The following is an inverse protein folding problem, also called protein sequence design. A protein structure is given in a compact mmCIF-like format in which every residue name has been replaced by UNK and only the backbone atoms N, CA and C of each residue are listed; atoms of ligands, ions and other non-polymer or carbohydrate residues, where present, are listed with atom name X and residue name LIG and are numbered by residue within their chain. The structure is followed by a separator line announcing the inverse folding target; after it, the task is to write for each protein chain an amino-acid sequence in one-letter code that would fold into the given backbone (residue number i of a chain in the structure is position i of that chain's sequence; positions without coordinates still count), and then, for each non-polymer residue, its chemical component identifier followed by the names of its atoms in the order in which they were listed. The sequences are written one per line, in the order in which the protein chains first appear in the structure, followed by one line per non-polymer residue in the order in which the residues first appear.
data_IF_878313643526
#
_entry.id   IF_878313643526
#
_cell.length_a   1.000
_cell.length_b   1.000
_cell.length_c   1.000
_cell.angle_alpha   90.00
_cell.angle_beta   90.00
_cell.angle_gamma   90.00
#
_symmetry.space_group_name_H-M   'P 1'
#
loop_
_entity.id
_entity.type
_entity.pdbx_description
1 polymer ?
#
# COMPACT_ATOMS: atom_id res chain seq x y z
N UNK A 1 -1.92 -31.85 18.85
CA UNK A 1 -1.14 -30.31 18.88
C UNK A 1 -1.40 -29.82 17.71
N UNK A 2 -2.81 -29.92 16.90
CA UNK A 2 -2.72 -28.49 15.71
C UNK A 2 -3.34 -27.75 15.31
N UNK A 3 -5.02 -27.70 16.58
CA UNK A 3 -5.75 -27.27 16.52
C UNK A 3 -5.47 -25.77 16.83
N UNK A 4 -4.84 -25.48 17.68
CA UNK A 4 -4.46 -23.96 17.96
C UNK A 4 -3.45 -23.35 17.12
N UNK A 5 -2.83 -23.73 16.22
CA UNK A 5 -1.89 -22.88 15.16
C UNK A 5 -2.88 -22.37 14.57
N UNK A 6 -3.62 -23.63 14.08
CA UNK A 6 -4.35 -23.74 12.80
C UNK A 6 -5.24 -22.57 12.72
N UNK A 7 -6.00 -22.58 14.20
CA UNK A 7 -7.07 -21.43 14.29
C UNK A 7 -6.12 -19.86 14.18
N UNK A 8 -5.33 -19.79 14.92
CA UNK A 8 -4.32 -18.59 14.88
C UNK A 8 -3.74 -18.00 13.51
N UNK A 9 -3.57 -19.16 12.60
CA UNK A 9 -3.17 -18.50 11.23
C UNK A 9 -4.72 -18.07 11.14
N UNK A 10 -5.52 -18.58 10.67
CA UNK A 10 -6.78 -18.19 10.11
C UNK A 10 -7.26 -17.03 10.70
N UNK A 11 -7.12 -16.63 12.27
CA UNK A 11 -7.57 -15.78 12.42
C UNK A 11 -6.62 -14.16 12.35
N UNK A 12 -5.02 -14.60 11.94
CA UNK A 12 -3.96 -14.01 11.62
C UNK A 12 -4.42 -13.64 10.10
N UNK A 13 -4.49 -14.20 9.31
CA UNK A 13 -5.10 -13.88 7.89
C UNK A 13 -5.97 -12.81 7.79
N UNK A 14 -7.04 -13.31 8.48
CA UNK A 14 -8.53 -12.79 8.67
C UNK A 14 -7.96 -11.32 9.01
N UNK A 15 -7.47 -10.87 10.23
CA UNK A 15 -7.08 -9.57 10.61
C UNK A 15 -6.06 -9.21 9.74
N UNK A 16 -4.74 -9.27 9.35
CA UNK A 16 -3.90 -8.84 8.22
C UNK A 16 -5.05 -8.35 6.67
N UNK A 17 -5.97 -9.25 6.23
CA UNK A 17 -6.99 -8.71 5.54
C UNK A 17 -7.48 -7.38 5.43
N UNK A 18 -8.72 -7.14 6.46
CA UNK A 18 -8.86 -6.82 7.20
C UNK A 18 -8.35 -5.29 7.64
N UNK A 19 -6.87 -5.57 8.36
CA UNK A 19 -6.16 -4.35 8.65
C UNK A 19 -5.89 -3.88 7.14
N UNK A 20 -5.46 -4.63 6.10
CA UNK A 20 -4.83 -3.94 5.18
C UNK A 20 -5.56 -3.27 3.95
N UNK A 21 -7.18 -4.18 3.90
CA UNK A 21 -8.23 -3.22 3.32
C UNK A 21 -8.54 -2.13 4.12
N UNK A 22 -8.35 -1.88 5.43
CA UNK A 22 -9.41 -0.65 6.37
C UNK A 22 -8.10 -0.23 6.15
N UNK A 23 -7.31 0.08 5.87
CA UNK A 23 -5.98 1.09 5.61
C UNK A 23 -5.62 1.80 4.53
N UNK A 24 -5.78 1.28 3.38
CA UNK A 24 -5.81 1.53 1.94
C UNK A 24 -6.67 2.10 1.68
N UNK A 25 -8.47 1.68 2.23
CA UNK A 25 -9.53 2.90 2.39
C UNK A 25 -9.18 4.16 3.09
N UNK A 26 -8.96 3.90 4.28
CA UNK A 26 -8.55 5.09 5.23
C UNK A 26 -7.99 6.22 4.12
N UNK A 27 -6.24 5.73 4.33
CA UNK A 27 -5.45 6.22 3.30
C UNK A 27 -6.11 6.80 2.50
N UNK A 28 -6.36 6.29 1.73
CA UNK A 28 -7.15 6.64 0.29
C UNK A 28 -7.62 7.86 0.15
N UNK A 29 -8.85 7.66 1.03
CA UNK A 29 -9.65 8.64 1.51
C UNK A 29 -8.84 10.09 1.88
N UNK A 30 -7.71 9.80 2.91
CA UNK A 30 -7.23 11.35 2.91
C UNK A 30 -6.10 11.68 1.94
N UNK A 31 -6.34 11.33 0.55
CA UNK A 31 -5.32 11.66 -0.37
C UNK A 31 -6.97 12.74 -1.36
N UNK A 32 -8.06 12.86 -0.70
CA UNK A 32 -8.86 14.32 -1.01
C UNK A 32 -8.75 15.21 0.12
N UNK A 33 -7.50 15.35 0.73
CA UNK A 33 -7.64 16.45 1.94
C UNK A 33 -5.94 16.94 1.35
N UNK A 34 -6.59 18.50 1.31
CA UNK A 34 -5.38 19.46 0.56
C UNK A 34 -3.81 19.03 1.49
N UNK A 35 -3.98 18.94 3.13
CA UNK A 35 -2.66 18.60 3.59
C UNK A 35 -2.15 17.19 3.10
N UNK A 36 -2.87 16.34 2.47
CA UNK A 36 -2.32 15.14 2.15
C UNK A 36 -1.51 15.54 1.03
N UNK A 37 -1.91 16.30 -0.52
CA UNK A 37 -1.51 17.00 -1.32
C UNK A 37 0.02 17.12 -0.87
N UNK A 38 0.01 18.00 -0.17
CA UNK A 38 1.32 18.63 0.60
C UNK A 38 2.09 17.79 0.91
N UNK A 39 1.86 16.87 1.56
CA UNK A 39 2.66 15.52 1.93
C UNK A 39 3.20 14.90 1.54
N UNK A 40 2.18 14.45 0.01
CA UNK A 40 2.95 13.50 -1.00
C UNK A 40 4.13 14.27 -2.19
N UNK A 41 3.68 15.42 -2.32
CA UNK A 41 4.73 16.11 -3.05
C UNK A 41 5.84 15.97 -3.40
N UNK A 42 7.00 16.20 -2.04
CA UNK A 42 8.49 15.93 -2.07
C UNK A 42 8.56 14.61 -2.46
N UNK A 43 7.82 13.47 -2.42
CA UNK A 43 8.16 11.98 -3.03
C UNK A 43 7.61 11.75 -4.53
N UNK A 44 6.66 12.57 -5.26
CA UNK A 44 5.98 12.55 -5.99
C UNK A 44 6.72 12.98 -6.63
N UNK A 45 6.85 14.64 -6.82
CA UNK A 45 7.95 15.61 -7.75
C UNK A 45 9.07 14.73 -7.89
N UNK A 46 9.54 14.38 -7.13
CA UNK A 46 11.45 13.18 -7.13
C UNK A 46 10.73 11.92 -7.86
N UNK A 47 10.06 11.51 -7.92
CA UNK A 47 10.13 10.16 -8.84
C UNK A 47 9.59 10.36 -10.57
N UNK A 48 11.06 9.41 -11.03
CA UNK A 48 10.59 9.24 -12.65
C UNK A 48 9.09 8.60 -12.62
N UNK A 49 8.37 8.12 -12.49
CA UNK A 49 7.34 7.31 -12.74
C UNK A 49 6.19 8.62 -12.43
N UNK A 50 6.17 9.22 -11.37
CA UNK A 50 5.44 10.29 -11.50
C UNK A 50 5.23 11.60 -11.82
N UNK A 51 6.60 11.78 -11.94
CA UNK A 51 6.84 13.35 -12.28
C UNK A 51 6.17 13.76 -13.54
N UNK A 52 6.52 13.19 -14.59
CA UNK A 52 5.46 13.25 -15.73
C UNK A 52 4.09 13.54 -15.62
N UNK A 53 3.07 12.62 -14.56
CA UNK A 53 1.86 12.44 -14.45
C UNK A 53 1.50 13.97 -13.85
N UNK A 54 2.64 14.15 -12.89
CA UNK A 54 1.98 15.30 -12.20
C UNK A 54 2.45 16.46 -13.04
N UNK A 55 3.42 16.90 -13.85
CA UNK A 55 3.38 17.90 -15.00
C UNK A 55 1.82 18.11 -15.33
N UNK A 56 1.19 16.92 -16.21
CA UNK A 56 -0.03 16.84 -17.17
C UNK A 56 -1.44 17.05 -16.08
N UNK A 57 -1.11 16.53 -15.21
CA UNK A 57 -2.73 16.61 -14.45
C UNK A 57 -2.99 17.41 -13.00
N UNK A 58 -1.79 17.75 -12.70
CA UNK A 58 -1.47 18.70 -11.24
C UNK A 58 -1.72 17.69 -10.56
N UNK A 59 -0.43 18.71 -9.05
CA UNK A 59 -0.79 17.66 -7.77
C UNK A 59 -2.03 17.42 -7.47
N UNK A 60 -3.05 17.94 -7.76
CA UNK A 60 -4.35 17.34 -6.81
C UNK A 60 -5.31 16.58 -7.70
N UNK A 61 -5.07 16.94 -8.34
CA UNK A 61 -5.82 15.66 -9.65
C UNK A 61 -4.60 14.29 -9.57
N UNK A 62 -3.35 14.41 -9.42
CA UNK A 62 -2.60 13.11 -9.46
C UNK A 62 -2.65 12.18 -7.99
N UNK A 63 -2.89 13.24 -6.50
CA UNK A 63 -3.50 12.80 -5.34
C UNK A 63 -4.18 12.00 -5.32
N UNK A 64 -5.72 12.77 -5.76
CA UNK A 64 -7.15 12.33 -5.95
C UNK A 64 -6.99 10.46 -6.49
N UNK A 65 -6.53 10.56 -8.18
CA UNK A 65 -5.92 9.55 -8.67
C UNK A 65 -5.66 8.02 -7.74
N UNK A 66 -4.43 8.19 -7.01
CA UNK A 66 -3.56 7.20 -6.25
C UNK A 66 -4.97 7.33 -4.98
N UNK A 67 -5.46 8.17 -4.51
CA UNK A 67 -6.52 8.10 -3.59
C UNK A 67 -7.35 6.84 -3.77
N UNK A 68 -8.36 7.14 -5.33
CA UNK A 68 -9.08 5.95 -5.70
C UNK A 68 -8.54 4.95 -6.00
N UNK A 69 -7.44 4.66 -6.72
CA UNK A 69 -6.57 3.58 -6.46
C UNK A 69 -6.34 2.69 -5.26
N UNK A 70 -6.19 3.33 -4.14
CA UNK A 70 -5.95 2.78 -2.77
C UNK A 70 -7.48 2.12 -2.25
N UNK A 71 -8.43 3.20 -2.21
CA UNK A 71 -9.88 2.55 -1.59
C UNK A 71 -10.45 1.71 -2.46
N UNK A 72 -10.18 1.27 -4.19
CA UNK A 72 -10.58 0.26 -4.87
C UNK A 72 -9.90 -1.01 -4.75
N UNK A 73 -8.63 -0.74 -4.49
CA UNK A 73 -7.79 -2.06 -4.08
C UNK A 73 -8.10 -2.64 -2.61
N UNK A 74 -8.44 -1.66 -1.43
CA UNK A 74 -8.94 -1.87 -0.06
C UNK A 74 -10.50 -2.56 -0.49
N UNK A 75 -11.15 -1.76 -0.85
CA UNK A 75 -12.60 -2.81 -1.04
C UNK A 75 -12.61 -3.81 -1.89
N UNK A 76 -11.44 -3.92 -2.63
CA UNK A 76 -11.24 -5.70 -3.78
C UNK A 76 -10.65 -6.64 -2.83
N UNK A 77 -9.77 -6.04 -2.07
CA UNK A 77 -9.35 -6.96 -1.02
C UNK A 77 -10.40 -7.39 -0.18
N UNK A 78 -10.97 -6.72 0.50
CA UNK A 78 -12.37 -6.86 1.56
C UNK A 78 -13.05 -7.71 0.58
N UNK A 79 -13.06 -7.50 -0.46
CA UNK A 79 -14.39 -8.67 -0.79
C UNK A 79 -14.16 -10.06 -0.96
N UNK A 80 -12.80 -10.80 -0.71
CA UNK A 80 -12.74 -11.97 -0.64
C UNK A 80 -13.91 -13.25 -0.50
N UNK A 81 -14.67 -12.97 0.61
CA UNK A 81 -15.80 -13.34 1.16
C UNK A 81 -16.49 -13.94 0.10
N UNK A 82 -17.00 -12.94 -0.81
CA UNK A 82 -17.94 -12.80 -1.66
C UNK A 82 -17.16 -13.54 -3.22
N UNK A 83 -16.49 -12.32 -3.66
CA UNK A 83 -16.00 -12.42 -4.76
C UNK A 83 -13.88 -13.08 -4.42
N UNK A 84 -13.55 -14.25 -4.55
CA UNK A 84 -12.30 -14.97 -4.26
C UNK A 84 -11.11 -14.16 -5.44
N UNK A 85 -11.57 -14.33 -6.63
CA UNK A 85 -11.06 -13.45 -7.61
C UNK A 85 -10.73 -12.02 -8.09
N UNK A 86 -11.83 -11.45 -7.43
CA UNK A 86 -11.76 -9.73 -7.28
C UNK A 86 -10.83 -9.32 -6.14
N UNK A 87 -10.62 -10.16 -4.94
CA UNK A 87 -9.45 -9.81 -3.75
C UNK A 87 -8.22 -10.17 -4.17
N UNK A 88 -7.78 -11.32 -5.39
CA UNK A 88 -6.40 -11.38 -5.60
C UNK A 88 -6.32 -10.43 -6.85
N UNK A 89 -7.24 -9.44 -7.30
CA UNK A 89 -6.78 -8.70 -8.39
C UNK A 89 -6.40 -7.24 -7.44
N UNK A 90 -7.14 -7.11 -6.79
CA UNK A 90 -6.95 -5.98 -5.34
C UNK A 90 -5.56 -6.37 -4.95
N UNK A 91 -5.23 -7.67 -4.54
CA UNK A 91 -4.06 -7.83 -3.55
C UNK A 91 -2.60 -7.72 -4.46
N UNK A 92 -2.67 -8.05 -5.75
CA UNK A 92 -1.83 -7.68 -7.02
C UNK A 92 -1.52 -6.22 -7.15
N UNK A 93 -2.58 -5.50 -7.08
CA UNK A 93 -2.68 -3.92 -7.33
C UNK A 93 -1.97 -3.62 -6.45
N UNK A 94 -2.06 -3.63 -4.93
CA UNK A 94 -1.59 -3.22 -3.93
C UNK A 94 -0.46 -3.32 -3.71
N UNK A 95 -0.08 -5.00 -4.19
CA UNK A 95 1.84 -5.30 -4.66
C UNK A 95 2.52 -4.32 -5.10
N UNK A 96 2.01 -4.41 -6.82
CA UNK A 96 2.22 -3.30 -7.56
C UNK A 96 2.38 -1.55 -6.95
N UNK A 97 1.62 -1.27 -6.06
CA UNK A 97 1.31 -0.15 -5.36
C UNK A 97 2.36 -0.07 -4.94
N UNK A 98 2.99 -0.96 -3.35
CA UNK A 98 3.47 -0.63 -2.46
C UNK A 98 4.83 -0.66 -3.06
N UNK A 99 5.49 -2.17 -3.91
CA UNK A 99 6.64 -1.54 -4.22
C UNK A 99 6.62 -0.13 -5.51
N UNK A 100 6.04 -0.01 -6.25
CA UNK A 100 5.78 2.15 -6.54
C UNK A 100 6.32 2.52 -5.39
N UNK A 101 5.83 2.80 -4.07
CA UNK A 101 5.41 3.67 -3.00
C UNK A 101 7.11 3.32 -2.60
N UNK A 102 7.73 2.07 -2.50
CA UNK A 102 8.98 1.42 -1.46
C UNK A 102 9.83 2.04 -2.56
N UNK A 103 9.83 2.51 -3.52
CA UNK A 103 10.20 2.62 -4.77
C UNK A 103 10.99 4.33 -4.41
N UNK A 104 10.01 4.84 -3.62
CA UNK A 104 10.33 6.43 -3.34
C UNK A 104 11.67 6.61 -2.20
N UNK A 105 11.67 5.31 -1.43
CA UNK A 105 12.79 5.36 -0.54
C UNK A 105 14.14 5.14 -0.86
N UNK A 106 14.33 5.05 -2.05
CA UNK A 106 15.82 5.20 -2.93
C UNK A 106 15.95 6.32 -3.75
N UNK A 107 14.48 6.71 -4.33
CA UNK A 107 14.40 8.19 -5.25
C UNK A 107 13.98 9.13 -4.92
N UNK A 108 13.91 9.55 -3.68
CA UNK A 108 13.28 10.89 -2.45
C UNK A 108 14.30 11.50 -1.80
N UNK A 109 14.82 12.45 -2.41
CA UNK A 109 16.43 13.26 -1.57
C UNK A 109 15.62 13.49 -0.16
N UNK A 110 16.19 12.94 0.71
CA UNK A 110 16.58 13.30 2.15
C UNK A 110 15.77 12.54 3.00
N UNK A 111 15.26 11.27 2.48
CA UNK A 111 14.77 10.31 2.74
C UNK A 111 15.96 9.55 3.59
N UNK A 112 17.08 9.86 3.08
CA UNK A 112 18.33 9.13 4.35
C UNK A 112 18.99 10.52 5.10
N UNK A 113 19.34 11.06 5.87
CA UNK A 113 19.71 11.63 6.97
C UNK A 113 21.45 11.46 6.72
N UNK A 114 21.93 11.83 6.06
CA UNK A 114 23.50 11.73 5.37
C UNK A 114 24.84 12.46 6.58
N UNK A 115 24.00 13.29 7.12
CA UNK A 115 24.94 14.16 8.09
C UNK A 115 24.95 13.37 10.20
N UNK A 116 24.64 12.28 10.14
CA UNK A 116 25.28 11.55 11.20
C UNK A 116 26.34 10.14 10.53
N UNK A 117 27.10 10.00 11.51
CA UNK A 117 27.93 9.00 11.33
C UNK A 117 27.38 7.57 10.85
N UNK A 118 26.20 7.16 10.80
CA UNK A 118 25.33 6.45 10.46
C UNK A 118 24.25 6.95 9.76
N UNK A 119 23.92 6.16 8.42
CA UNK A 119 22.52 6.35 7.73
C UNK A 119 21.53 5.97 8.27
N UNK A 120 20.85 7.20 9.15
CA UNK A 120 18.87 7.18 9.72
C UNK A 120 18.36 7.94 8.50
N UNK A 121 17.34 7.25 8.88
CA UNK A 121 15.66 7.06 7.57
C UNK A 121 15.27 8.57 8.54
N UNK A 122 14.94 9.49 7.74
CA UNK A 122 13.85 10.92 8.31
C UNK A 122 12.89 10.32 8.19
N UNK A 123 11.78 11.07 8.64
CA UNK A 123 10.74 10.97 9.44
C UNK A 123 9.16 10.36 8.18
N UNK A 124 9.72 10.76 6.77
CA UNK A 124 9.46 10.19 5.38
C UNK A 124 9.89 8.83 5.40
N UNK A 125 11.41 8.91 5.33
CA UNK A 125 11.87 7.33 5.00
C UNK A 125 11.21 6.17 6.06
N UNK A 126 10.79 6.74 7.71
CA UNK A 126 10.73 5.82 8.53
C UNK A 126 8.69 5.20 7.68
N UNK A 127 8.14 6.45 7.38
CA UNK A 127 6.90 5.93 6.83
C UNK A 127 6.94 5.53 5.35
N UNK A 128 7.76 5.50 4.56
CA UNK A 128 8.26 4.48 3.37
C UNK A 128 8.29 2.79 4.21
N UNK A 129 9.43 3.20 5.19
CA UNK A 129 9.97 1.41 5.61
C UNK A 129 8.99 0.93 6.26
N UNK A 130 7.97 1.30 7.04
CA UNK A 130 6.74 0.13 7.20
C UNK A 130 5.91 0.04 6.61
N UNK A 131 5.52 0.61 4.99
CA UNK A 131 4.84 -0.16 4.13
C UNK A 131 5.40 -1.32 3.57
N UNK A 132 6.60 -1.62 4.03
CA UNK A 132 7.12 -3.14 3.60
C UNK A 132 6.51 -4.16 3.89
N UNK A 133 5.67 -4.05 5.40
CA UNK A 133 5.06 -5.06 6.21
C UNK A 133 3.61 -5.01 5.23
N UNK A 134 3.07 -4.02 4.33
CA UNK A 134 1.17 -3.83 4.18
C UNK A 134 2.15 -4.14 2.34
N UNK A 135 3.29 -4.37 2.17
CA UNK A 135 3.58 -5.57 0.97
C UNK A 135 3.61 -6.99 0.90
N UNK A 136 4.48 -7.50 2.60
CA UNK A 136 4.13 -8.94 3.09
C UNK A 136 2.82 -8.57 2.92
N UNK A 137 1.70 -8.00 3.22
CA UNK A 137 0.24 -8.35 4.02
C UNK A 137 -0.50 -8.60 2.29
N UNK A 138 0.04 -7.36 1.09
CA UNK A 138 -0.72 -7.71 -0.12
C UNK A 138 -0.16 -9.39 -0.42
N UNK A 139 0.99 -9.73 -0.64
CA UNK A 139 1.54 -10.90 -0.96
C UNK A 139 0.66 -12.15 -0.33
N UNK A 140 0.83 -12.25 0.87
CA UNK A 140 0.16 -13.05 1.64
C UNK A 140 -1.29 -12.89 1.52
N UNK A 141 -2.16 -11.91 1.42
CA UNK A 141 -3.58 -11.68 1.02
C UNK A 141 -3.90 -12.06 -0.56
N UNK A 142 -3.08 -12.07 -1.68
CA UNK A 142 -3.40 -12.45 -2.55
C UNK A 142 -3.02 -13.91 -2.66
N UNK A 143 -2.41 -14.43 -2.36
CA UNK A 143 -2.04 -16.08 -2.25
C UNK A 143 -2.98 -17.03 -1.28
N UNK A 144 -3.51 -16.54 -0.20
CA UNK A 144 -5.14 -16.88 0.29
C UNK A 144 -6.03 -16.42 -0.64
N UNK A 145 -6.25 -15.60 -0.78
CA UNK A 145 -7.33 -15.29 -2.33
C UNK A 145 -7.56 -16.08 -3.15
N UNK A 146 -6.41 -16.30 -3.99
CA UNK A 146 -5.82 -16.92 -5.22
C UNK A 146 -6.13 -18.61 -4.79
N UNK A 147 -5.78 -19.37 -3.57
CA UNK A 147 -6.33 -20.65 -3.14
C UNK A 147 -7.77 -20.77 -2.77
N UNK A 148 -8.60 -19.51 -2.51
CA UNK A 148 -10.19 -19.46 -1.69
C UNK A 148 -11.01 -19.89 -3.57
N UNK A 149 -10.17 -19.19 -4.83
CA UNK A 149 -10.72 -18.92 -5.91
C UNK A 149 -10.64 -20.25 -7.01
N UNK A 150 -9.72 -20.82 -6.41
CA UNK A 150 -9.33 -22.41 -6.74
C UNK A 150 -9.93 -23.45 -6.24
N UNK A 151 -10.79 -23.08 -4.95
CA UNK A 151 -11.67 -24.27 -3.98
C UNK A 151 -13.06 -23.83 -4.68
N UNK A 152 -13.10 -22.70 -5.51
CA UNK A 152 -15.27 -22.79 -5.90
C UNK A 152 -14.92 -23.22 -6.97
#
# INVERSE_FOLDING_TARGET
MTTTATRLQSVGTSVLRSTLATTLVWVGALKFEDYEVENIHPMVSSSPLFSPLLEKLGEQTTARLVGVAEIAMGCLIGAKPVAPRASAIGSFGAVGMFVTTLSFLATTPGVWQENHRAPKLSLVGQFLAKDTVFLAAALLTAADSLEAAHRR
#
